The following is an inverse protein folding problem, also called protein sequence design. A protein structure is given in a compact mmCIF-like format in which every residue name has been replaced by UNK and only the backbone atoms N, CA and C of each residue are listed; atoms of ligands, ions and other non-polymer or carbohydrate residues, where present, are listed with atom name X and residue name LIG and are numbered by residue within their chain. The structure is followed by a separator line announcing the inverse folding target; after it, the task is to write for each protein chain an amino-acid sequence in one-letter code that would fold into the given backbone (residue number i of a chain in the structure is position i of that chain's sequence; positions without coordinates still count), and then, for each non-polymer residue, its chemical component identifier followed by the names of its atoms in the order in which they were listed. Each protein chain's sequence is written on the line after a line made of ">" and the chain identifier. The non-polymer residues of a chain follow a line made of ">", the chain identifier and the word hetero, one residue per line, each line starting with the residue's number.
data_IF_832870116616
#
_entry.id   IF_832870116616
#
_cell.length_a   1.000
_cell.length_b   1.000
_cell.length_c   1.000
_cell.angle_alpha   90.00
_cell.angle_beta   90.00
_cell.angle_gamma   90.00
#
_symmetry.space_group_name_H-M   'P 1'
#
loop_
_entity.id
_entity.type
_entity.pdbx_description
1 polymer ?
#
# COMPACT_ATOMS: atom_id res chain seq x y z
N UNK A 1 -29.49 34.19 18.81
CA UNK A 1 -28.36 34.00 19.63
C UNK A 1 -28.08 32.53 19.52
N UNK A 2 -28.98 31.47 20.66
CA UNK A 2 -28.71 30.36 20.98
C UNK A 2 -28.74 29.39 19.39
N UNK A 3 -29.22 29.73 18.12
CA UNK A 3 -29.56 29.01 17.21
C UNK A 3 -27.64 29.07 16.52
N UNK A 4 -27.62 30.57 16.44
CA UNK A 4 -26.39 30.65 15.54
C UNK A 4 -24.93 30.28 16.42
N UNK A 5 -25.10 30.29 17.88
CA UNK A 5 -24.01 28.96 18.48
C UNK A 5 -23.91 27.78 18.55
N UNK A 6 -24.89 27.29 18.02
CA UNK A 6 -25.10 25.60 17.59
C UNK A 6 -24.66 25.48 16.06
N UNK A 7 -24.88 26.25 15.45
CA UNK A 7 -24.27 26.29 13.93
C UNK A 7 -22.96 26.45 14.07
N UNK A 8 -22.76 27.32 14.96
CA UNK A 8 -20.66 27.75 14.60
C UNK A 8 -20.17 26.01 15.44
N UNK A 9 -20.55 25.73 16.57
CA UNK A 9 -20.41 24.47 16.94
C UNK A 9 -19.89 23.47 16.64
N UNK A 10 -21.22 23.05 15.71
CA UNK A 10 -21.43 21.90 14.25
C UNK A 10 -19.94 22.07 13.41
N UNK A 11 -20.17 23.50 13.05
CA UNK A 11 -19.42 23.92 11.96
C UNK A 11 -17.42 23.02 12.42
N UNK A 12 -17.23 23.33 13.60
CA UNK A 12 -16.05 23.43 13.78
C UNK A 12 -16.14 21.65 14.52
N UNK A 13 -17.15 21.23 14.72
CA UNK A 13 -16.96 19.99 15.36
C UNK A 13 -16.99 19.02 13.89
N UNK A 14 -17.62 19.06 13.12
CA UNK A 14 -18.06 17.93 11.98
C UNK A 14 -16.34 17.32 11.08
N UNK A 15 -15.88 18.61 10.87
CA UNK A 15 -14.68 17.44 10.08
C UNK A 15 -13.77 17.03 10.86
N UNK A 16 -13.36 17.13 12.52
CA UNK A 16 -12.93 15.81 13.01
C UNK A 16 -13.44 14.52 13.27
N UNK A 17 -14.76 13.86 12.46
CA UNK A 17 -15.81 12.82 12.62
C UNK A 17 -15.66 12.48 11.55
N UNK A 18 -14.55 12.78 10.71
CA UNK A 18 -14.36 12.07 9.97
C UNK A 18 -12.52 11.96 9.08
N UNK A 19 -12.33 11.05 10.25
CA UNK A 19 -10.72 10.59 10.29
C UNK A 19 -10.46 9.59 8.82
N UNK A 20 -9.35 10.37 8.49
CA UNK A 20 -8.80 9.37 6.88
C UNK A 20 -8.15 8.27 7.86
N UNK A 21 -8.12 7.03 6.87
CA UNK A 21 -7.53 6.02 7.80
C UNK A 21 -6.14 6.21 6.74
N UNK A 22 -5.02 5.97 8.04
CA UNK A 22 -3.80 6.10 8.00
C UNK A 22 -3.04 5.48 6.65
N UNK A 23 -3.63 4.04 6.68
CA UNK A 23 -3.70 2.58 5.95
C UNK A 23 -4.60 2.23 5.30
N UNK A 24 -4.12 1.74 4.17
CA UNK A 24 -4.85 0.74 2.77
C UNK A 24 -5.19 -0.56 3.88
N UNK A 25 -6.31 -0.88 3.95
CA UNK A 25 -6.73 -1.88 3.95
C UNK A 25 -7.56 -2.94 3.06
N UNK A 26 -7.25 -4.24 2.93
CA UNK A 26 -7.87 -5.07 1.52
C UNK A 26 -8.37 -6.03 2.30
N UNK A 27 -9.68 -6.47 2.64
CA UNK A 27 -10.59 -7.54 3.34
C UNK A 27 -10.63 -7.25 4.69
N UNK A 28 -9.50 -5.87 5.55
CA UNK A 28 -9.86 -5.43 7.11
C UNK A 28 -10.27 -3.70 6.80
N UNK A 29 -11.20 -3.29 8.09
CA UNK A 29 -11.64 -2.28 7.97
C UNK A 29 -11.07 -1.73 8.78
N UNK A 30 -9.88 -2.09 9.52
CA UNK A 30 -9.18 -1.48 10.66
C UNK A 30 -7.82 -1.63 10.28
N UNK A 31 -6.92 -1.58 9.63
CA UNK A 31 -5.68 -2.24 9.69
C UNK A 31 -4.58 -1.45 11.18
N UNK A 32 -3.70 -2.91 10.79
CA UNK A 32 -2.86 -2.56 12.29
C UNK A 32 -1.80 -0.83 12.00
N UNK A 33 -1.91 0.08 13.15
CA UNK A 33 -1.39 0.95 13.11
C UNK A 33 -0.19 1.24 12.90
N UNK A 34 0.44 -0.03 12.89
CA UNK A 34 1.58 0.26 12.54
C UNK A 34 2.43 -0.31 10.76
N UNK A 35 1.13 -0.39 10.14
CA UNK A 35 1.06 -0.83 8.77
C UNK A 35 0.31 0.28 7.61
N UNK A 36 1.27 0.37 6.41
CA UNK A 36 0.82 1.54 5.53
C UNK A 36 -0.28 0.57 4.52
N UNK A 37 0.07 -1.00 4.44
CA UNK A 37 -0.70 -1.45 3.58
C UNK A 37 -0.85 -3.03 4.41
N UNK A 38 -2.31 -3.24 4.84
CA UNK A 38 -2.51 -4.61 5.29
C UNK A 38 -4.05 -5.20 4.18
N UNK A 39 -3.29 -6.82 4.27
CA UNK A 39 -4.26 -8.06 3.10
C UNK A 39 -4.30 -8.70 4.04
N UNK A 40 -5.63 -8.85 4.52
CA UNK A 40 -6.16 -10.18 5.34
C UNK A 40 -7.24 -11.10 4.76
N UNK A 41 -7.10 -12.17 4.46
CA UNK A 41 -8.08 -13.15 3.57
C UNK A 41 -7.40 -14.33 4.19
N UNK A 42 -8.65 -15.77 3.83
CA UNK A 42 -8.77 -16.66 4.29
C UNK A 42 -8.72 -17.27 3.00
N UNK A 43 -8.93 -16.62 1.90
CA UNK A 43 -9.22 -17.52 0.31
C UNK A 43 -8.62 -17.16 -0.67
N UNK A 44 -8.08 -16.03 -0.18
CA UNK A 44 -7.28 -15.24 -1.93
C UNK A 44 -6.02 -14.92 -1.50
N UNK A 45 -4.91 -14.48 -2.52
CA UNK A 45 -3.65 -14.26 -1.96
C UNK A 45 -3.45 -12.62 -2.62
N UNK A 46 -2.18 -12.54 -2.46
CA UNK A 46 -1.74 -11.70 -3.45
C UNK A 46 -1.19 -12.06 -4.96
N UNK A 47 -1.91 -11.37 -5.56
CA UNK A 47 -0.91 -11.68 -7.37
C UNK A 47 0.03 -10.57 -7.44
N UNK A 48 1.36 -10.54 -7.63
CA UNK A 48 2.25 -9.81 -7.44
C UNK A 48 2.61 -9.39 -9.41
N UNK A 49 3.33 -8.58 -9.72
CA UNK A 49 3.36 -8.60 -11.42
C UNK A 49 4.15 -9.63 -11.50
N UNK A 50 4.16 -9.97 -12.77
CA UNK A 50 4.36 -11.50 -13.24
C UNK A 50 5.11 -11.09 -14.68
N UNK A 51 6.34 -11.26 -14.50
CA UNK A 51 7.35 -11.31 -15.60
C UNK A 51 8.06 -12.18 -15.93
N UNK A 52 8.78 -12.36 -17.55
CA UNK A 52 9.80 -13.24 -17.82
C UNK A 52 11.19 -12.59 -16.92
N UNK A 53 11.61 -13.70 -17.44
CA UNK A 53 13.56 -13.07 -16.59
C UNK A 53 14.12 -11.73 -17.59
N UNK A 54 13.65 -11.77 -18.77
CA UNK A 54 13.95 -10.65 -20.14
C UNK A 54 12.93 -9.22 -19.68
N UNK A 55 12.39 -9.34 -19.66
CA UNK A 55 10.85 -8.39 -19.27
C UNK A 55 11.41 -7.64 -17.82
N UNK A 56 11.68 -8.71 -16.96
CA UNK A 56 12.20 -8.22 -15.03
C UNK A 56 13.51 -7.47 -15.66
N UNK A 57 14.23 -7.63 -16.51
CA UNK A 57 15.86 -7.14 -16.67
C UNK A 57 15.78 -5.80 -17.62
N UNK A 58 14.21 -5.33 -18.04
CA UNK A 58 14.49 -4.08 -18.46
C UNK A 58 13.54 -2.90 -17.85
N UNK A 59 13.56 -3.17 -16.61
CA UNK A 59 12.98 -2.56 -15.40
C UNK A 59 13.96 -1.63 -15.17
N UNK A 60 14.30 -0.13 -15.67
CA UNK A 60 15.25 0.33 -15.63
C UNK A 60 15.42 1.12 -13.84
N UNK A 61 16.22 1.08 -13.57
CA UNK A 61 16.28 1.87 -11.93
C UNK A 61 15.41 0.81 -10.45
N UNK A 62 15.06 -0.30 -10.54
CA UNK A 62 14.07 -0.85 -9.60
C UNK A 62 14.19 -0.52 -8.32
N UNK A 63 13.63 -0.02 -7.44
CA UNK A 63 13.05 -0.04 -6.37
C UNK A 63 14.04 -0.56 -5.68
N UNK A 64 14.37 -0.75 -4.43
CA UNK A 64 15.02 -1.49 -3.45
C UNK A 64 13.97 -2.18 -2.43
N UNK A 65 13.93 -3.55 -2.69
CA UNK A 65 12.77 -4.66 -2.25
C UNK A 65 11.66 -4.24 -3.07
N UNK A 66 11.95 -3.80 -4.72
CA UNK A 66 10.58 -4.65 -5.63
C UNK A 66 10.87 -6.27 -5.34
N UNK A 67 9.30 -6.49 -5.23
CA UNK A 67 8.80 -8.08 -5.47
C UNK A 67 7.95 -8.04 -6.59
N UNK A 68 8.49 -9.39 -7.39
CA UNK A 68 7.78 -9.55 -8.86
C UNK A 68 8.01 -11.46 -8.85
N UNK A 69 7.40 -11.98 -9.37
CA UNK A 69 7.69 -13.04 -9.80
C UNK A 69 7.76 -13.61 -11.30
N UNK A 70 8.67 -14.10 -11.38
CA UNK A 70 9.76 -14.59 -12.39
C UNK A 70 9.10 -15.58 -13.12
N UNK A 71 8.62 -15.85 -14.03
CA UNK A 71 7.73 -16.80 -14.81
C UNK A 71 8.55 -17.80 -15.39
N UNK A 72 9.72 -17.36 -16.29
CA UNK A 72 11.30 -18.14 -16.74
C UNK A 72 11.74 -18.86 -16.00
N UNK A 73 11.61 -18.58 -14.84
CA UNK A 73 12.16 -19.47 -13.52
C UNK A 73 11.61 -19.76 -12.55
N UNK A 74 10.27 -19.84 -12.59
CA UNK A 74 9.36 -20.14 -11.67
C UNK A 74 9.29 -19.46 -10.09
N UNK A 75 10.00 -18.35 -9.89
CA UNK A 75 10.23 -18.23 -8.95
C UNK A 75 10.03 -16.72 -8.28
N UNK A 76 9.72 -16.08 -6.84
CA UNK A 76 9.66 -14.79 -6.57
C UNK A 76 11.03 -14.18 -6.16
N UNK A 77 11.15 -13.12 -6.87
CA UNK A 77 12.08 -12.53 -6.78
C UNK A 77 12.17 -11.10 -5.74
N UNK A 78 13.00 -10.67 -4.99
CA UNK A 78 13.43 -9.40 -4.61
C UNK A 78 14.67 -8.77 -4.97
N UNK A 79 14.10 -7.66 -5.95
CA UNK A 79 15.18 -6.76 -6.55
C UNK A 79 15.77 -6.07 -5.28
N UNK A 80 16.83 -6.17 -5.51
CA UNK A 80 18.14 -4.93 -4.83
C UNK A 80 18.56 -4.09 -5.83
N UNK A 81 18.83 -3.10 -5.35
CA UNK A 81 19.41 -1.89 -6.72
C UNK A 81 21.22 -3.02 -6.02
N UNK A 82 21.91 -3.26 -6.73
CA UNK A 82 23.20 -3.49 -6.82
C UNK A 82 23.52 -2.10 -7.00
N UNK A 83 24.44 -1.61 -5.77
CA UNK A 83 25.65 -0.36 -5.51
C UNK A 83 26.11 -0.53 -6.49
N UNK A 84 26.01 0.74 -7.85
CA UNK A 84 26.68 0.48 -9.12
C UNK A 84 28.14 0.88 -8.72
N UNK A 85 28.88 -0.26 -9.89
CA UNK A 85 30.36 0.00 -9.55
C UNK A 85 31.37 0.48 -8.63
N UNK A 86 31.86 -0.71 -8.25
CA UNK A 86 33.41 -0.37 -8.09
C UNK A 86 34.43 -1.40 -9.45
#
# INVERSE_FOLDING_TARGET
>A
MRTLILGIFIALILPHLCEGQDGVGIGTVSPDSSSILEIESTEKGILIPRLSTTEMLTIASPADGLMVYNTTINSLIFMLMEDGHR
#
